data_IF_909010644484
#
_entry.id   IF_909010644484
#
_cell.length_a   1.000
_cell.length_b   1.000
_cell.length_c   1.000
_cell.angle_alpha   90.00
_cell.angle_beta   90.00
_cell.angle_gamma   90.00
#
_symmetry.space_group_name_H-M   'P 1'
#
loop_
_entity.id
_entity.type
_entity.pdbx_description
1 polymer ?
#
# COMPACT_ATOMS: atom_id res chain seq x y z
N UNK A 1 -4.39 -13.21 18.24
CA UNK A 1 -4.37 -12.91 17.97
C UNK A 1 -3.17 -12.13 17.81
N UNK A 2 -2.72 -11.67 17.66
CA UNK A 2 -1.97 -11.05 16.87
C UNK A 2 -1.90 -10.13 16.06
N UNK A 3 -1.67 -9.99 15.21
CA UNK A 3 -1.64 -9.17 14.15
C UNK A 3 -1.14 -8.16 14.08
N UNK A 4 0.19 -8.21 14.55
CA UNK A 4 0.42 -6.56 14.52
C UNK A 4 1.29 -6.73 12.78
N UNK A 5 0.94 -5.82 12.39
CA UNK A 5 1.44 -5.19 11.07
C UNK A 5 2.69 -4.70 11.20
N UNK A 6 3.82 -5.01 10.29
CA UNK A 6 5.18 -4.55 10.34
C UNK A 6 5.61 -3.89 9.10
N UNK A 7 6.55 -3.01 9.17
CA UNK A 7 6.74 -2.41 7.52
C UNK A 7 7.47 -3.21 7.05
N UNK A 8 7.87 -3.01 5.32
CA UNK A 8 8.47 -3.80 4.82
C UNK A 8 9.93 -3.79 5.18
N UNK A 9 10.48 -5.11 5.18
CA UNK A 9 11.76 -5.16 5.20
C UNK A 9 12.83 -4.51 4.23
N UNK A 10 12.04 -4.71 2.68
CA UNK A 10 12.65 -4.27 1.86
C UNK A 10 12.66 -2.68 1.20
N UNK A 11 11.82 -1.99 2.15
CA UNK A 11 11.96 -0.80 1.98
C UNK A 11 12.72 -0.09 2.78
N UNK A 12 14.07 0.14 3.10
CA UNK A 12 14.73 0.57 3.71
C UNK A 12 15.58 1.63 3.34
N UNK A 13 16.45 2.37 4.51
CA UNK A 13 16.86 3.32 4.11
C UNK A 13 17.25 3.03 2.59
N UNK A 14 17.92 2.35 2.14
CA UNK A 14 18.56 2.34 0.85
C UNK A 14 17.19 2.36 -0.50
N UNK A 15 16.94 1.75 -0.23
CA UNK A 15 15.50 1.70 -1.41
C UNK A 15 14.71 3.49 -1.13
N UNK A 16 14.71 3.56 -0.17
CA UNK A 16 14.08 5.04 0.13
C UNK A 16 15.05 6.18 -1.11
N UNK A 17 16.37 6.24 -0.49
CA UNK A 17 17.40 6.97 -1.15
C UNK A 17 17.38 6.33 -2.89
N UNK A 18 17.31 5.27 -3.44
CA UNK A 18 17.30 5.08 -4.70
C UNK A 18 15.82 4.84 -5.04
N UNK A 19 15.14 4.74 -4.61
CA UNK A 19 14.04 4.45 -5.38
C UNK A 19 12.61 5.68 -4.74
N UNK A 20 12.74 6.59 -3.89
CA UNK A 20 12.14 7.61 -3.13
C UNK A 20 11.04 7.00 -2.40
N UNK A 21 11.01 5.89 -2.18
CA UNK A 21 10.13 5.45 -1.15
C UNK A 21 10.05 5.49 0.40
N UNK A 22 9.29 5.69 1.33
CA UNK A 22 9.52 6.01 2.17
C UNK A 22 10.12 4.41 3.14
N UNK A 23 11.05 4.91 4.34
CA UNK A 23 11.35 3.50 4.91
C UNK A 23 10.18 3.18 5.33
N UNK A 24 9.91 1.64 5.35
CA UNK A 24 9.28 1.10 6.15
C UNK A 24 8.20 0.76 4.87
N UNK A 25 8.29 1.33 3.57
CA UNK A 25 6.71 1.34 2.72
C UNK A 25 6.21 2.07 3.36
N UNK A 26 4.84 1.49 2.69
CA UNK A 26 3.50 2.74 2.96
C UNK A 26 2.66 1.45 3.23
N UNK A 27 1.60 2.49 4.32
CA UNK A 27 0.84 1.61 4.33
C UNK A 27 -0.78 1.54 3.73
N UNK A 28 -1.33 0.77 2.70
CA UNK A 28 -2.55 1.17 2.80
C UNK A 28 -3.86 1.25 3.55
N UNK A 29 -4.45 2.34 2.91
CA UNK A 29 -5.61 3.13 4.08
C UNK A 29 -6.92 2.07 4.16
N UNK A 30 -7.00 0.94 3.31
CA UNK A 30 -8.18 0.75 3.68
C UNK A 30 -7.91 -0.75 4.24
N UNK A 31 -7.00 -1.63 3.87
CA UNK A 31 -6.73 -2.51 4.48
C UNK A 31 -5.50 -2.49 5.54
N UNK A 32 -4.86 -1.76 5.61
CA UNK A 32 -3.87 -1.49 6.21
C UNK A 32 -2.51 -2.52 6.09
N UNK A 33 -2.54 -2.79 4.99
CA UNK A 33 -1.29 -3.62 5.12
C UNK A 33 0.21 -2.17 4.69
N UNK A 34 1.34 -3.55 4.47
CA UNK A 34 2.57 -2.43 4.07
C UNK A 34 2.63 -3.02 2.81
N UNK A 35 3.16 -1.58 1.67
CA UNK A 35 3.62 -2.22 0.55
C UNK A 35 4.36 -0.98 0.08
N UNK A 36 4.84 -1.41 -1.17
CA UNK A 36 6.29 -0.63 -1.51
C UNK A 36 5.09 1.10 -2.32
N UNK A 37 5.95 2.04 -2.70
CA UNK A 37 5.22 3.28 -2.71
C UNK A 37 4.87 2.73 -4.24
N UNK A 38 5.29 1.66 -4.93
CA UNK A 38 5.20 1.83 -6.40
C UNK A 38 3.27 0.57 -6.41
N UNK A 39 3.52 0.02 -5.17
CA UNK A 39 2.42 -0.84 -4.65
C UNK A 39 0.98 0.32 -4.86
N UNK A 40 1.37 1.54 -4.34
CA UNK A 40 -0.15 1.70 -4.15
C UNK A 40 -0.42 3.00 -4.86
N UNK A 41 -1.38 3.28 -4.96
CA UNK A 41 -2.26 4.43 -6.20
C UNK A 41 -2.13 5.62 -5.13
N UNK A 42 -2.43 6.99 -5.72
CA UNK A 42 -2.47 7.99 -5.48
C UNK A 42 -3.48 8.23 -3.87
N UNK A 43 -4.80 6.93 -4.06
CA UNK A 43 -5.23 7.32 -2.85
C UNK A 43 -4.99 6.47 -2.03
N UNK A 44 -3.42 5.91 -1.98
CA UNK A 44 -2.45 4.98 -0.96
C UNK A 44 -3.63 3.92 -0.93
N UNK A 45 -3.97 2.82 -1.90
CA UNK A 45 -4.72 2.01 -1.65
C UNK A 45 -3.84 0.82 -2.37
N UNK A 46 -4.27 -0.25 -2.14
CA UNK A 46 -3.28 -1.58 -2.88
C UNK A 46 -3.95 -2.41 -4.15
N UNK A 47 -3.31 -2.71 -4.83
CA UNK A 47 -4.36 -2.78 -5.92
C UNK A 47 -5.19 -3.77 -5.77
N UNK A 48 -5.03 -4.57 -4.93
CA UNK A 48 -6.47 -5.49 -4.20
C UNK A 48 -7.95 -4.34 -3.50
N UNK A 49 -7.33 -3.71 -3.26
CA UNK A 49 -7.95 -2.56 -2.30
C UNK A 49 -9.04 -2.02 -3.09
N UNK A 50 -7.64 -1.16 -4.80
CA UNK A 50 -8.32 -0.62 -5.47
C UNK A 50 -8.96 -1.32 -6.16
N UNK A 51 -9.07 -2.20 -6.54
CA UNK A 51 -9.80 -2.80 -7.68
C UNK A 51 -10.84 -3.14 -7.04
N UNK A 52 -11.54 -3.65 -5.72
CA UNK A 52 -12.09 -3.85 -4.35
C UNK A 52 -13.46 -2.28 -4.51
N UNK A 53 -12.70 -1.22 -4.14
CA UNK A 53 -13.25 0.04 -4.18
C UNK A 53 -13.71 0.26 -5.73
N UNK A 54 -13.23 0.17 -6.89
CA UNK A 54 -13.63 0.27 -8.13
C UNK A 54 -14.89 -0.48 -8.61
N UNK A 55 -15.00 -1.56 -8.34
CA UNK A 55 -15.96 -2.56 -8.39
C UNK A 55 -17.20 -1.98 -7.64
N UNK A 56 -16.82 -1.31 -6.04
CA UNK A 56 -18.08 -0.86 -5.53
C UNK A 56 -18.85 -0.09 -6.24
N UNK A 57 -18.07 1.11 -6.59
CA UNK A 57 -17.82 2.23 -6.84
C UNK A 57 -18.81 2.06 -8.51
N UNK A 58 -18.46 0.76 -9.41
CA UNK A 58 -18.92 1.01 -10.50
C UNK A 58 -20.11 0.86 -10.49
N UNK A 59 -21.08 2.09 -10.96
CA UNK A 59 -22.46 2.00 -10.94
C UNK A 59 -22.60 1.53 -11.99
N UNK A 60 -22.75 0.75 -12.56
CA UNK A 60 -23.43 -0.27 -13.02
C UNK A 60 -24.26 0.18 -14.33
N UNK A 61 -24.17 0.73 -14.63
CA UNK A 61 -24.94 0.62 -15.74
C UNK A 61 -25.03 0.28 -16.77
#
# INVERSE_FOLDING_TARGET
MGGSLRPLDCCDSECALVNGCQVGGYQCARCCEWFCGSELNDDNLCVDCEEAEAEENEEGD
#
